data_IF_752485377798
#
_entry.id   IF_752485377798
#
_cell.length_a   1.000
_cell.length_b   1.000
_cell.length_c   1.000
_cell.angle_alpha   90.00
_cell.angle_beta   90.00
_cell.angle_gamma   90.00
#
_symmetry.space_group_name_H-M   'P 1'
#
loop_
_entity.id
_entity.type
_entity.pdbx_description
1 polymer ?
#
# COMPACT_ATOMS: atom_id res chain seq x y z
N UNK A 1 -28.44 -3.60 14.80
CA UNK A 1 -27.27 -4.56 14.71
C UNK A 1 -27.76 -5.56 14.01
N UNK A 2 -26.88 -6.17 12.95
CA UNK A 2 -27.12 -6.95 12.51
C UNK A 2 -26.40 -8.21 12.64
N UNK A 3 -27.18 -9.36 12.55
CA UNK A 3 -27.39 -10.61 12.83
C UNK A 3 -25.69 -11.06 12.93
N UNK A 4 -24.95 -10.51 11.24
CA UNK A 4 -23.37 -11.41 11.38
C UNK A 4 -22.71 -10.33 12.85
N UNK A 5 -22.99 -9.32 13.21
CA UNK A 5 -22.51 -8.49 14.65
C UNK A 5 -22.52 -9.49 15.68
N UNK A 6 -23.96 -10.05 15.73
CA UNK A 6 -24.59 -9.97 17.09
C UNK A 6 -23.39 -11.58 17.27
N UNK A 7 -23.40 -12.78 16.26
CA UNK A 7 -22.71 -13.55 15.93
C UNK A 7 -21.34 -13.30 16.38
N UNK A 8 -20.47 -12.16 15.60
CA UNK A 8 -18.78 -12.02 16.06
C UNK A 8 -18.68 -11.58 16.92
N UNK A 9 -19.72 -11.02 17.62
CA UNK A 9 -19.81 -10.37 19.05
C UNK A 9 -19.78 -11.26 20.16
N UNK A 10 -20.95 -12.46 19.96
CA UNK A 10 -20.91 -13.63 20.93
C UNK A 10 -19.74 -14.56 20.86
N UNK A 11 -18.91 -14.65 19.40
CA UNK A 11 -17.93 -15.49 19.00
C UNK A 11 -16.34 -15.02 19.75
N UNK A 12 -16.36 -13.90 20.06
CA UNK A 12 -15.16 -12.93 20.54
C UNK A 12 -15.21 -13.06 21.96
N UNK A 13 -16.24 -12.90 22.53
CA UNK A 13 -16.61 -12.56 23.89
C UNK A 13 -16.68 -14.31 24.50
N UNK A 14 -17.08 -15.04 23.65
CA UNK A 14 -16.99 -16.71 24.53
C UNK A 14 -15.26 -16.99 24.28
N UNK A 15 -14.36 -16.15 22.95
CA UNK A 15 -13.14 -16.10 23.54
C UNK A 15 -12.16 -15.42 24.59
N UNK A 16 -12.36 -14.61 25.04
CA UNK A 16 -12.37 -13.25 25.96
C UNK A 16 -12.79 -14.35 27.29
N UNK A 17 -13.64 -15.02 27.54
CA UNK A 17 -13.93 -15.93 28.38
C UNK A 17 -13.26 -17.02 28.60
N UNK A 18 -12.65 -17.60 27.33
CA UNK A 18 -11.91 -19.02 27.86
C UNK A 18 -10.35 -18.09 27.75
N UNK A 19 -9.70 -17.15 27.79
CA UNK A 19 -7.99 -16.96 27.54
C UNK A 19 -8.01 -17.87 28.78
N UNK A 20 -6.36 -18.08 28.94
CA UNK A 20 -6.19 -19.01 30.00
C UNK A 20 -5.83 -17.76 31.18
N UNK A 21 -5.20 -16.57 30.71
CA UNK A 21 -5.27 -16.07 32.00
C UNK A 21 -6.59 -15.65 32.99
N UNK A 22 -7.45 -14.96 32.12
CA UNK A 22 -8.82 -14.99 32.78
C UNK A 22 -9.40 -15.97 34.15
N UNK A 23 -9.21 -17.29 33.18
CA UNK A 23 -9.27 -18.54 33.77
C UNK A 23 -8.07 -19.24 35.23
N UNK A 24 -7.17 -18.25 34.95
CA UNK A 24 -6.31 -18.28 35.92
C UNK A 24 -6.33 -17.62 37.15
N UNK A 25 -7.21 -15.92 37.16
CA UNK A 25 -7.46 -15.19 37.84
C UNK A 25 -8.44 -15.59 38.85
N UNK A 26 -9.49 -16.62 38.56
CA UNK A 26 -10.92 -16.59 38.61
C UNK A 26 -10.43 -18.02 39.74
N UNK A 27 -9.27 -18.83 39.10
CA UNK A 27 -8.74 -20.22 39.67
C UNK A 27 -8.40 -19.83 40.82
N UNK A 28 -7.38 -18.89 41.03
CA UNK A 28 -6.91 -18.50 41.84
C UNK A 28 -7.80 -17.76 43.17
N UNK A 29 -8.41 -16.83 42.81
CA UNK A 29 -9.67 -15.98 43.48
C UNK A 29 -10.52 -17.60 44.33
N UNK A 30 -10.94 -18.62 43.57
CA UNK A 30 -11.89 -19.93 43.99
C UNK A 30 -10.49 -20.28 45.15
N UNK A 31 -9.79 -20.57 44.47
CA UNK A 31 -8.68 -21.24 45.42
C UNK A 31 -8.59 -20.94 46.97
N UNK A 32 -8.22 -19.38 46.99
CA UNK A 32 -8.13 -19.01 48.03
C UNK A 32 -9.20 -18.95 48.92
N UNK A 33 -10.61 -18.81 48.14
CA UNK A 33 -11.49 -18.43 49.32
C UNK A 33 -11.81 -20.14 49.79
N UNK A 34 -11.44 -21.50 49.07
CA UNK A 34 -11.15 -22.39 49.58
C UNK A 34 -10.38 -22.20 51.11
N UNK A 35 -9.47 -21.94 50.53
CA UNK A 35 -8.36 -22.46 51.55
C UNK A 35 -8.63 -21.63 53.16
N UNK A 36 -9.08 -20.24 53.08
CA UNK A 36 -8.99 -18.96 54.19
C UNK A 36 -10.40 -19.27 54.43
N UNK A 37 -11.42 -20.03 54.16
CA UNK A 37 -12.96 -19.90 54.05
C UNK A 37 -13.67 -18.91 54.09
N UNK A 38 -13.15 -17.84 53.45
CA UNK A 38 -13.85 -16.95 53.16
C UNK A 38 -14.35 -16.76 51.68
N UNK A 39 -15.78 -16.69 52.25
CA UNK A 39 -16.79 -16.94 50.16
C UNK A 39 -16.56 -15.33 49.91
N UNK A 40 -16.33 -13.95 50.16
CA UNK A 40 -15.99 -12.84 50.22
C UNK A 40 -15.21 -12.63 49.37
N UNK A 41 -14.24 -14.05 49.60
CA UNK A 41 -13.00 -13.82 48.15
C UNK A 41 -13.74 -13.95 47.24
N UNK A 42 -14.71 -14.78 46.65
CA UNK A 42 -14.68 -15.28 45.23
C UNK A 42 -14.98 -14.03 44.45
N UNK A 43 -16.37 -13.06 45.86
CA UNK A 43 -17.13 -12.03 44.76
C UNK A 43 -16.10 -10.99 44.32
N UNK A 44 -14.55 -10.52 44.88
CA UNK A 44 -13.46 -9.84 44.45
C UNK A 44 -12.50 -10.90 43.43
N UNK A 45 -12.39 -11.46 42.81
CA UNK A 45 -12.19 -12.88 41.89
C UNK A 45 -13.31 -12.47 41.08
N UNK A 46 -13.77 -12.69 40.86
CA UNK A 46 -15.12 -12.38 40.24
C UNK A 46 -15.03 -11.06 39.40
N UNK A 47 -15.22 -9.97 40.21
CA UNK A 47 -14.92 -8.85 39.42
C UNK A 47 -13.28 -8.16 39.25
N UNK A 48 -12.17 -9.18 39.29
CA UNK A 48 -11.25 -9.22 38.80
C UNK A 48 -11.10 -9.32 37.03
N UNK A 49 -12.01 -11.03 37.31
CA UNK A 49 -12.48 -11.67 35.52
C UNK A 49 -13.04 -10.63 34.99
N UNK A 50 -14.14 -10.56 35.57
CA UNK A 50 -14.78 -8.95 34.40
C UNK A 50 -13.95 -8.12 34.06
N UNK A 51 -13.12 -7.41 35.09
CA UNK A 51 -11.94 -6.40 34.80
C UNK A 51 -11.31 -6.71 33.21
N UNK A 52 -11.02 -8.12 33.67
CA UNK A 52 -9.73 -8.41 32.79
C UNK A 52 -10.31 -9.27 31.07
N UNK A 53 -11.42 -9.95 31.51
CA UNK A 53 -12.68 -10.17 30.31
C UNK A 53 -12.40 -8.91 29.69
N UNK A 54 -13.40 -7.60 30.35
CA UNK A 54 -13.51 -6.44 29.47
C UNK A 54 -12.09 -5.81 28.89
N UNK A 55 -10.98 -5.91 29.54
CA UNK A 55 -9.77 -5.29 28.95
C UNK A 55 -9.57 -6.27 27.77
N UNK A 56 -9.47 -7.49 27.56
CA UNK A 56 -9.23 -8.93 26.62
C UNK A 56 -10.16 -8.23 25.69
N UNK A 57 -11.60 -8.09 25.54
CA UNK A 57 -12.18 -7.78 25.26
C UNK A 57 -12.38 -6.65 24.00
N UNK A 58 -12.31 -5.09 24.85
CA UNK A 58 -11.78 -4.10 24.35
C UNK A 58 -10.37 -4.54 23.28
N UNK A 59 -9.44 -4.97 24.26
CA UNK A 59 -8.65 -5.11 22.98
C UNK A 59 -8.69 -5.19 22.07
N UNK A 60 -9.82 -6.83 22.06
CA UNK A 60 -10.12 -7.32 20.84
C UNK A 60 -11.04 -6.98 19.76
N UNK A 61 -12.00 -5.79 20.53
CA UNK A 61 -12.64 -5.19 19.66
C UNK A 61 -11.91 -3.72 19.12
N UNK A 62 -10.74 -3.87 19.79
CA UNK A 62 -9.68 -3.09 18.91
C UNK A 62 -8.49 -3.81 18.11
N UNK A 63 -8.69 -5.35 18.07
CA UNK A 63 -7.85 -5.82 17.29
C UNK A 63 -8.66 -5.39 15.87
N UNK A 64 -7.11 -5.13 15.14
CA UNK A 64 -6.93 -4.15 13.96
C UNK A 64 -8.04 -5.05 13.20
N UNK A 65 -8.84 -4.85 12.51
CA UNK A 65 -9.98 -5.17 11.29
C UNK A 65 -9.20 -6.43 10.83
N UNK A 66 -9.47 -7.74 9.96
CA UNK A 66 -8.74 -7.97 8.70
C UNK A 66 -8.09 -7.15 7.81
N UNK A 67 -9.12 -6.18 7.13
CA UNK A 67 -8.34 -4.83 6.48
C UNK A 67 -7.52 -4.11 6.76
N UNK A 68 -7.00 -3.89 8.29
CA UNK A 68 -6.21 -3.29 8.80
C UNK A 68 -4.40 -4.16 8.66
N UNK A 69 -4.67 -5.34 8.93
CA UNK A 69 -4.12 -6.56 8.92
C UNK A 69 -3.33 -6.96 7.32
N UNK A 70 -4.01 -6.56 6.57
CA UNK A 70 -3.36 -6.59 4.99
C UNK A 70 -2.86 -5.25 4.93
N UNK A 71 -3.10 -4.54 5.15
CA UNK A 71 -2.03 -2.71 5.08
C UNK A 71 -0.86 -3.30 6.00
N UNK A 72 -0.66 -3.91 6.87
CA UNK A 72 0.50 -4.56 7.77
C UNK A 72 1.60 -5.39 7.34
N UNK A 73 1.02 -6.13 6.07
CA UNK A 73 1.57 -6.90 5.48
C UNK A 73 2.17 -6.55 4.06
N UNK A 74 2.45 -5.46 3.98
CA UNK A 74 3.42 -4.72 3.16
C UNK A 74 4.57 -4.62 3.90
N UNK A 75 5.82 -5.59 3.55
CA UNK A 75 7.12 -5.07 3.89
C UNK A 75 7.94 -3.90 3.68
N UNK A 76 7.98 -2.80 4.16
CA UNK A 76 8.49 -1.62 4.13
C UNK A 76 9.85 -1.50 4.15
N UNK A 77 10.69 -2.63 4.13
CA UNK A 77 11.94 -3.10 4.46
C UNK A 77 12.61 -3.42 2.86
N UNK A 78 11.69 -4.03 1.85
CA UNK A 78 11.67 -3.89 0.44
C UNK A 78 11.70 -2.68 -0.12
N UNK A 79 11.36 -1.33 0.48
CA UNK A 79 10.97 -0.39 -0.30
C UNK A 79 12.13 0.20 -0.49
N UNK A 80 12.71 1.05 -1.51
CA UNK A 80 13.39 2.01 -1.36
C UNK A 80 13.70 2.87 -0.58
N UNK A 81 14.47 3.64 0.41
CA UNK A 81 14.36 4.54 1.15
C UNK A 81 13.53 5.78 1.10
N UNK A 82 14.30 6.19 -0.25
CA UNK A 82 13.93 7.85 -0.48
C UNK A 82 12.38 7.50 -0.87
N UNK A 83 11.37 6.39 -0.91
CA UNK A 83 10.17 6.75 -1.26
C UNK A 83 9.04 5.99 -0.19
N UNK A 84 9.82 5.69 1.26
CA UNK A 84 9.11 5.13 2.66
C UNK A 84 8.29 6.51 2.97
N UNK A 85 8.93 7.65 2.97
CA UNK A 85 8.08 8.82 3.50
C UNK A 85 6.68 8.80 2.83
N UNK A 86 6.81 8.77 1.27
CA UNK A 86 5.49 9.15 0.39
C UNK A 86 4.64 7.94 0.49
N UNK A 87 5.35 6.22 1.14
CA UNK A 87 4.85 5.53 1.02
C UNK A 87 3.84 5.52 2.13
N UNK A 88 4.01 5.54 3.66
CA UNK A 88 3.58 5.67 4.52
C UNK A 88 2.47 6.66 4.92
N UNK A 89 2.84 8.34 4.10
CA UNK A 89 1.84 9.02 4.22
C UNK A 89 0.67 8.59 3.14
N UNK A 90 0.38 7.58 2.70
CA UNK A 90 -0.55 7.11 1.61
C UNK A 90 -0.76 5.92 2.27
N UNK A 91 -0.85 4.82 2.86
CA UNK A 91 -0.74 3.63 4.20
C UNK A 91 -1.71 4.55 5.12
N UNK A 92 -1.28 6.17 5.68
CA UNK A 92 -2.36 6.28 6.91
C UNK A 92 -3.36 6.57 5.88
N UNK A 93 -3.46 7.65 5.23
CA UNK A 93 -4.67 8.17 4.40
C UNK A 93 -5.86 7.34 4.48
N UNK A 94 -4.78 6.40 3.82
CA UNK A 94 -6.13 4.58 3.79
C UNK A 94 -6.58 4.38 4.95
N UNK A 95 -5.68 4.19 6.20
CA UNK A 95 -6.28 3.90 7.19
C UNK A 95 -7.17 4.64 8.00
N UNK A 96 -6.71 6.11 7.59
CA UNK A 96 -8.02 7.31 8.11
C UNK A 96 -9.14 6.71 7.58
N UNK A 97 -8.85 6.73 6.20
CA UNK A 97 -10.16 6.89 5.60
C UNK A 97 -11.34 5.22 5.48
N UNK A 98 -10.65 4.70 6.08
CA UNK A 98 -11.30 3.12 6.33
C UNK A 98 -11.77 3.19 7.76
N UNK A 99 -10.89 3.50 8.96
CA UNK A 99 -11.30 3.87 9.90
C UNK A 99 -12.80 5.18 9.67
N UNK A 100 -12.76 6.05 9.14
CA UNK A 100 -14.54 6.99 9.23
C UNK A 100 -14.69 6.38 8.55
N UNK A 101 -15.00 5.00 7.67
CA UNK A 101 -15.94 4.35 6.74
C UNK A 101 -16.58 3.35 7.84
N UNK A 102 -15.49 2.82 8.95
CA UNK A 102 -16.10 1.53 9.45
C UNK A 102 -16.77 2.53 10.51
N UNK A 103 -16.49 3.61 11.31
CA UNK A 103 -17.20 4.32 12.41
C UNK A 103 -18.68 4.92 11.53
N UNK A 104 -18.92 4.91 10.47
CA UNK A 104 -19.80 5.58 10.08
C UNK A 104 -20.99 4.98 10.08
N UNK A 105 -22.34 5.91 9.89
CA UNK A 105 -23.90 5.44 10.33
C UNK A 105 -23.99 4.05 9.66
N UNK A 106 -25.06 3.25 10.15
CA UNK A 106 -25.42 1.96 9.68
C UNK A 106 -26.30 2.58 8.19
N UNK A 107 -26.73 3.47 7.88
CA UNK A 107 -27.16 3.94 6.92
C UNK A 107 -26.19 3.93 5.48
N UNK A 108 -25.11 5.07 5.68
CA UNK A 108 -24.04 5.62 5.01
C UNK A 108 -22.82 3.93 4.47
N UNK A 109 -22.94 3.18 5.98
CA UNK A 109 -21.65 2.33 5.92
C UNK A 109 -21.73 1.34 5.08
N UNK A 110 -23.21 1.11 4.32
CA UNK A 110 -23.09 0.10 3.26
C UNK A 110 -23.00 0.59 1.77
N UNK A 111 -22.98 2.06 1.44
CA UNK A 111 -22.85 2.74 0.53
C UNK A 111 -21.52 2.60 0.41
N UNK A 112 -20.44 2.99 1.33
CA UNK A 112 -19.23 3.53 1.34
C UNK A 112 -18.16 2.02 1.14
N UNK A 113 -19.20 0.92 1.98
CA UNK A 113 -18.21 0.04 2.05
C UNK A 113 -17.43 -0.91 0.53
N UNK A 114 -18.27 -0.19 -0.45
CA UNK A 114 -18.17 -0.97 -2.30
C UNK A 114 -16.78 -0.28 -2.07
N UNK A 115 -16.58 0.82 -1.37
CA UNK A 115 -15.10 1.82 -1.61
C UNK A 115 -13.55 1.00 -1.31
N UNK A 116 -14.35 0.24 -0.21
CA UNK A 116 -13.29 -0.31 0.93
C UNK A 116 -12.22 -1.22 -0.05
N UNK A 117 -13.17 -2.00 -0.62
CA UNK A 117 -12.08 -2.60 -1.75
C UNK A 117 -11.56 -1.99 -2.94
N UNK A 118 -11.82 -0.92 -3.15
CA UNK A 118 -10.84 -0.03 -4.21
C UNK A 118 -9.76 0.81 -3.24
N UNK A 119 -9.73 0.84 -2.14
CA UNK A 119 -8.93 1.54 -1.73
C UNK A 119 -7.54 0.38 -1.13
N UNK A 120 -8.18 -0.74 -0.54
CA UNK A 120 -7.12 -1.70 -0.20
C UNK A 120 -6.83 -1.61 -1.61
N UNK A 121 -7.19 -2.08 -3.07
CA UNK A 121 -6.35 -2.11 -4.66
C UNK A 121 -5.48 -1.01 -4.49
N UNK A 122 -5.89 -0.13 -4.12
CA UNK A 122 -4.70 1.52 -4.21
C UNK A 122 -3.69 0.89 -2.98
N UNK A 123 -3.85 0.71 -2.18
CA UNK A 123 -2.56 0.13 -1.06
C UNK A 123 -1.73 -1.23 -2.06
N UNK A 124 -2.14 -1.66 -2.82
CA UNK A 124 -1.38 -2.84 -3.28
C UNK A 124 -0.56 -2.35 -4.42
N UNK A 125 -1.13 -1.58 -4.86
CA UNK A 125 -0.61 -0.99 -6.51
C UNK A 125 0.43 0.13 -5.83
N UNK A 126 -0.54 0.54 -4.99
CA UNK A 126 0.76 2.06 -4.32
C UNK A 126 2.02 1.51 -4.07
N UNK A 127 2.24 0.12 -3.43
CA UNK A 127 3.51 -0.60 -2.92
C UNK A 127 3.97 -1.15 -4.29
N UNK A 128 3.12 -1.77 -5.59
CA UNK A 128 4.23 -2.65 -6.62
C UNK A 128 4.71 -0.54 -7.25
N UNK A 129 3.84 0.39 -8.02
CA UNK A 129 4.55 1.33 -7.97
C UNK A 129 5.96 1.72 -7.50
N UNK A 130 5.84 1.91 -6.06
CA UNK A 130 6.93 2.03 -5.63
C UNK A 130 8.04 1.34 -5.73
N UNK A 131 8.07 0.17 -5.63
CA UNK A 131 8.94 -1.04 -6.03
C UNK A 131 9.48 -0.78 -6.99
N UNK A 132 8.72 -0.82 -7.86
CA UNK A 132 9.18 -0.18 -9.64
C UNK A 132 10.11 0.72 -9.61
N UNK A 133 9.50 1.75 -8.66
CA UNK A 133 10.46 3.25 -8.98
C UNK A 133 12.07 2.35 -8.55
N UNK A 134 11.82 2.02 -7.63
CA UNK A 134 13.54 1.47 -6.76
C UNK A 134 13.86 1.21 -7.57
N UNK A 135 13.41 0.10 -8.28
CA UNK A 135 14.24 -0.55 -9.12
C UNK A 135 14.39 0.54 -10.78
N UNK A 136 13.78 1.29 -11.19
CA UNK A 136 14.02 2.01 -12.33
C UNK A 136 15.00 3.01 -11.33
N UNK A 137 15.06 3.49 -10.27
CA UNK A 137 16.15 4.50 -10.01
C UNK A 137 17.51 3.91 -10.00
N UNK A 138 17.62 2.39 -9.45
CA UNK A 138 18.57 1.35 -8.95
C UNK A 138 19.16 1.88 -10.80
N UNK A 139 18.60 1.41 -11.62
CA UNK A 139 19.48 1.13 -12.96
C UNK A 139 19.93 2.80 -13.21
N UNK A 140 19.16 3.73 -13.19
CA UNK A 140 19.09 5.30 -13.50
C UNK A 140 20.79 5.36 -12.84
N UNK A 141 21.04 5.00 -11.55
CA UNK A 141 21.76 5.35 -10.96
C UNK A 141 23.14 4.86 -11.08
N UNK A 142 22.83 3.27 -11.62
CA UNK A 142 23.72 2.96 -12.20
C UNK A 142 24.55 3.43 -13.13
N UNK A 143 24.19 4.33 -13.66
CA UNK A 143 24.99 5.26 -15.48
C UNK A 143 24.95 6.48 -15.20
N UNK A 144 26.13 6.52 -15.35
CA UNK A 144 26.81 7.90 -16.16
C UNK A 144 26.53 8.51 -16.97
N UNK A 145 25.57 8.92 -17.16
CA UNK A 145 25.03 9.37 -18.59
C UNK A 145 25.65 10.42 -19.08
N UNK A 146 27.02 11.11 -18.09
CA UNK A 146 27.47 12.33 -18.57
C UNK A 146 29.00 11.46 -19.53
N UNK A 147 29.41 10.61 -18.92
CA UNK A 147 30.36 9.76 -19.16
C UNK A 147 29.53 8.65 -20.39
N UNK A 148 28.42 8.86 -20.51
CA UNK A 148 28.06 8.21 -21.86
C UNK A 148 27.96 9.23 -23.29
N UNK A 149 27.40 10.14 -22.63
CA UNK A 149 27.86 11.20 -23.43
C UNK A 149 28.76 11.66 -24.61
N UNK A 150 30.10 11.90 -23.69
CA UNK A 150 31.36 11.87 -23.68
C UNK A 150 31.70 10.91 -24.95
N UNK A 151 31.60 9.88 -24.27
CA UNK A 151 31.89 8.01 -25.02
C UNK A 151 31.34 8.10 -26.90
N UNK A 152 29.89 8.87 -26.56
CA UNK A 152 28.94 8.71 -28.04
C UNK A 152 29.73 10.11 -28.97
N UNK A 153 30.33 11.24 -28.31
CA UNK A 153 30.99 12.43 -28.97
C UNK A 153 32.25 11.83 -29.75
N UNK A 154 32.85 11.23 -28.58
CA UNK A 154 34.30 11.00 -28.78
C UNK A 154 34.32 10.36 -29.99
N UNK A 155 33.56 8.82 -30.07
CA UNK A 155 33.69 7.67 -31.15
C UNK A 155 33.07 8.36 -32.32
N UNK A 156 32.21 9.76 -32.22
CA UNK A 156 31.70 10.47 -33.45
C UNK A 156 33.22 11.06 -34.15
N UNK A 157 33.63 11.68 -33.02
CA UNK A 157 35.01 12.77 -33.63
C UNK A 157 35.95 11.51 -34.15
N UNK A 158 36.06 9.99 -33.58
CA UNK A 158 36.98 8.98 -34.27
C UNK A 158 36.41 8.71 -35.84
N UNK A 159 35.15 9.05 -36.30
CA UNK A 159 34.64 8.52 -37.21
C UNK A 159 34.58 9.52 -38.18
N UNK A 160 34.76 10.85 -38.33
CA UNK A 160 35.27 11.96 -38.83
C UNK A 160 36.63 12.08 -39.31
N UNK A 161 37.39 11.28 -38.13
CA UNK A 161 39.05 11.46 -38.58
C UNK A 161 39.43 10.03 -38.80
N UNK A 162 38.76 8.92 -39.15
CA UNK A 162 39.07 7.91 -39.76
C UNK A 162 39.23 7.74 -41.02
N UNK A 163 40.23 7.33 -41.74
CA UNK A 163 40.75 7.68 -43.22
C UNK A 163 39.79 5.81 -43.82
N UNK A 164 40.26 5.04 -43.40
CA UNK A 164 39.72 3.09 -43.63
C UNK A 164 38.49 3.45 -43.50
N UNK A 165 38.12 2.64 -44.23
CA UNK A 165 36.67 2.18 -44.53
C UNK A 165 35.80 1.58 -43.25
N UNK A 166 36.78 0.00 -42.77
CA UNK A 166 36.53 -0.61 -42.26
C UNK A 166 36.39 -0.33 -40.88
N UNK A 167 37.24 0.76 -40.47
CA UNK A 167 37.33 1.50 -39.22
C UNK A 167 35.98 2.11 -38.91
N UNK A 168 35.66 3.15 -40.10
CA UNK A 168 34.74 3.68 -40.25
C UNK A 168 34.12 2.86 -39.93
N UNK A 169 33.50 1.65 -40.19
CA UNK A 169 32.32 1.02 -39.65
C UNK A 169 32.25 0.19 -38.70
N UNK A 170 33.48 -0.07 -38.07
CA UNK A 170 33.36 -0.01 -36.74
C UNK A 170 32.68 0.61 -35.54
N UNK A 171 33.44 2.02 -35.92
CA UNK A 171 33.34 3.32 -35.15
C UNK A 171 31.70 3.47 -35.29
N UNK A 172 31.04 3.51 -36.45
CA UNK A 172 29.91 3.42 -36.96
C UNK A 172 29.22 2.49 -35.91
N UNK A 173 29.05 1.77 -35.81
CA UNK A 173 28.40 0.79 -34.84
C UNK A 173 28.24 0.94 -33.53
N UNK A 174 29.68 0.76 -32.75
CA UNK A 174 30.01 1.01 -31.09
C UNK A 174 29.26 2.72 -31.27
N UNK A 175 28.67 3.45 -32.31
CA UNK A 175 28.40 5.01 -32.42
C UNK A 175 26.49 4.80 -32.02
N UNK A 176 25.94 3.66 -32.97
CA UNK A 176 24.83 3.45 -32.46
C UNK A 176 24.01 2.34 -31.93
N UNK A 177 25.23 1.91 -31.04
CA UNK A 177 24.68 1.34 -29.70
C UNK A 177 24.87 1.94 -28.47
N UNK A 178 25.66 3.25 -28.77
CA UNK A 178 25.98 3.95 -27.73
C UNK A 178 24.78 5.14 -27.45
N UNK A 179 24.20 5.68 -28.69
CA UNK A 179 23.17 5.91 -28.73
C UNK A 179 21.62 5.72 -28.13
N UNK A 180 21.84 4.10 -28.78
CA UNK A 180 20.99 3.03 -28.32
C UNK A 180 20.68 3.14 -26.83
N UNK A 181 21.78 2.95 -25.65
CA UNK A 181 21.73 3.15 -24.63
C UNK A 181 21.44 4.39 -24.16
N UNK A 182 22.10 5.42 -24.76
CA UNK A 182 21.45 6.74 -24.69
C UNK A 182 19.77 6.60 -24.66
N UNK A 183 18.95 6.19 -25.72
CA UNK A 183 17.61 6.28 -25.69
C UNK A 183 16.65 6.06 -24.73
N UNK A 184 17.24 4.38 -24.67
CA UNK A 184 16.54 3.24 -23.23
C UNK A 184 17.05 4.32 -21.67
N UNK A 185 18.03 4.87 -21.58
CA UNK A 185 18.11 5.38 -20.78
C UNK A 185 17.36 7.06 -20.41
N UNK A 186 16.97 7.42 -21.66
CA UNK A 186 15.80 8.59 -21.63
C UNK A 186 14.65 8.05 -21.38
N UNK A 187 14.36 6.74 -22.25
CA UNK A 187 13.01 6.03 -21.57
C UNK A 187 12.92 5.59 -19.91
N UNK A 188 13.77 4.80 -19.67
CA UNK A 188 13.12 5.13 -18.10
C UNK A 188 13.47 5.78 -17.67
N UNK A 189 14.26 7.30 -17.84
CA UNK A 189 13.56 8.28 -17.11
C UNK A 189 12.48 8.53 -17.13
N UNK A 190 11.62 8.93 -18.48
CA UNK A 190 9.96 9.15 -18.83
C UNK A 190 9.43 8.36 -17.78
N UNK A 191 9.85 6.71 -18.08
CA UNK A 191 8.86 6.05 -17.04
C UNK A 191 8.89 6.24 -15.25
N UNK A 192 10.18 6.56 -14.87
CA UNK A 192 10.16 7.05 -13.82
C UNK A 192 9.07 7.78 -13.63
N UNK A 193 9.62 9.51 -13.86
CA UNK A 193 8.68 10.83 -14.16
C UNK A 193 7.21 10.26 -14.54
N UNK A 194 6.61 9.48 -14.66
CA UNK A 194 5.43 8.70 -15.30
C UNK A 194 5.00 7.90 -13.56
N UNK A 195 5.67 6.59 -13.68
CA UNK A 195 5.15 6.15 -12.38
C UNK A 195 5.44 7.23 -10.90
N UNK A 196 6.26 8.43 -10.65
CA UNK A 196 6.07 9.43 -9.59
C UNK A 196 4.72 10.26 -10.03
N UNK A 197 4.64 10.03 -10.84
CA UNK A 197 3.25 10.84 -10.99
C UNK A 197 1.77 10.42 -10.81
N UNK A 198 2.27 9.21 -11.26
CA UNK A 198 0.78 8.06 -10.77
C UNK A 198 1.08 8.22 -9.21
N UNK A 199 2.04 7.76 -8.34
CA UNK A 199 1.79 7.92 -7.04
C UNK A 199 1.17 9.00 -6.32
N UNK A 200 2.08 10.43 -6.70
CA UNK A 200 1.31 11.61 -6.58
C UNK A 200 -0.06 11.59 -6.92
N UNK A 201 -0.78 10.87 -8.03
CA UNK A 201 -2.33 11.03 -8.53
C UNK A 201 -2.96 10.08 -7.54
N UNK A 202 -2.07 8.82 -7.19
CA UNK A 202 -3.05 7.90 -6.07
C UNK A 202 -3.41 9.26 -4.65
N UNK A 203 -2.11 9.71 -4.21
CA UNK A 203 -2.08 10.40 -2.86
C UNK A 203 -3.30 11.05 -2.86
N UNK A 204 -3.25 12.19 -3.59
CA UNK A 204 -4.21 13.48 -4.50
C UNK A 204 -6.26 12.39 -3.98
N UNK A 205 -5.97 11.42 -5.16
CA UNK A 205 -7.03 11.11 -4.91
C UNK A 205 -7.52 10.39 -3.75
N UNK A 206 -6.84 9.32 -2.89
CA UNK A 206 -7.32 8.92 -1.82
C UNK A 206 -7.58 10.18 -0.86
N UNK A 207 -6.48 11.67 -0.66
CA UNK A 207 -6.96 12.55 0.12
C UNK A 207 -8.35 13.38 -0.23
N UNK A 208 -8.36 13.56 -1.25
CA UNK A 208 -9.93 13.89 -1.66
C UNK A 208 -11.25 12.70 -1.56
N UNK A 209 -10.78 11.61 -1.86
CA UNK A 209 -11.81 10.89 -1.48
C UNK A 209 -11.92 11.04 0.10
N UNK A 210 -11.12 10.99 1.20
CA UNK A 210 -11.37 11.49 2.39
C UNK A 210 -11.55 12.53 2.77
N UNK A 211 -11.64 13.47 2.49
CA UNK A 211 -12.78 14.81 2.35
C UNK A 211 -13.92 14.53 2.41
N UNK A 212 -14.05 13.65 0.87
CA UNK A 212 -15.57 13.68 0.62
C UNK A 212 -16.27 12.13 1.76
N UNK A 213 -15.70 11.61 2.31
CA UNK A 213 -16.23 11.06 3.87
C UNK A 213 -16.66 11.62 4.87
N UNK A 214 -15.71 12.32 4.81
CA UNK A 214 -15.79 13.37 6.36
C UNK A 214 -17.25 14.40 5.98
N UNK A 215 -16.93 15.21 4.33
CA UNK A 215 -18.28 15.55 4.09
C UNK A 215 -19.60 14.80 3.96
N UNK A 216 -19.95 13.64 3.58
CA UNK A 216 -20.66 12.40 3.72
C UNK A 216 -21.23 12.46 4.60
N UNK A 217 -20.85 12.17 5.69
CA UNK A 217 -20.83 12.39 7.66
C UNK A 217 -21.05 13.27 7.99
N UNK A 218 -21.10 14.87 8.01
CA UNK A 218 -21.09 15.97 8.34
C UNK A 218 -22.58 16.42 7.92
N UNK A 219 -22.58 16.04 6.40
CA UNK A 219 -24.07 16.33 5.84
C UNK A 219 -25.16 15.54 6.57
N UNK A 220 -26.59 16.92 6.33
CA UNK A 220 -27.82 16.33 7.20
C UNK A 220 -28.50 15.25 6.04
N UNK A 221 -29.38 14.20 6.51
CA UNK A 221 -29.99 13.21 4.98
C UNK A 221 -30.64 13.81 4.01
N UNK A 222 -30.84 14.80 3.71
CA UNK A 222 -31.29 15.24 2.61
C UNK A 222 -30.07 15.54 2.07
N UNK A 223 -30.06 15.32 0.56
CA UNK A 223 -28.69 15.11 -0.46
C UNK A 223 -27.25 13.95 0.33
N UNK A 224 -27.59 12.84 1.14
CA UNK A 224 -26.93 11.93 0.94
C UNK A 224 -26.32 10.88 -0.24
N UNK A 225 -28.26 10.76 -0.74
CA UNK A 225 -27.68 9.84 -2.06
C UNK A 225 -26.98 10.47 -3.51
N UNK A 226 -26.63 11.58 -3.52
CA UNK A 226 -26.26 12.30 -4.95
C UNK A 226 -24.79 12.20 -4.36
N UNK A 227 -24.17 12.76 -3.12
CA UNK A 227 -23.07 12.80 -3.01
C UNK A 227 -22.29 11.47 -2.67
N UNK A 228 -23.50 10.49 -2.88
CA UNK A 228 -22.83 8.97 -2.68
C UNK A 228 -22.75 8.81 -3.97
N UNK A 229 -23.26 8.96 -5.16
CA UNK A 229 -23.31 9.09 -6.33
C UNK A 229 -22.18 9.56 -6.94
N UNK A 230 -21.70 10.35 -6.62
CA UNK A 230 -20.68 11.22 -7.21
C UNK A 230 -19.15 10.96 -6.63
N UNK A 231 -19.13 10.05 -5.08
CA UNK A 231 -17.82 9.38 -4.47
C UNK A 231 -18.09 8.00 -5.39
N UNK A 232 -18.72 7.18 -5.91
CA UNK A 232 -18.64 6.26 -6.94
C UNK A 232 -17.91 6.23 -7.80
N UNK A 233 -18.52 7.63 -9.15
CA UNK A 233 -17.83 8.02 -10.01
C UNK A 233 -16.42 8.73 -9.91
N UNK A 234 -15.66 9.08 -8.80
CA UNK A 234 -14.53 9.16 -8.40
C UNK A 234 -13.35 8.15 -8.09
N UNK A 235 -14.37 6.82 -8.06
CA UNK A 235 -13.75 5.51 -7.35
C UNK A 235 -13.51 4.86 -8.52
N UNK A 236 -14.48 4.83 -9.77
CA UNK A 236 -14.10 4.38 -10.98
C UNK A 236 -13.19 4.75 -11.67
N UNK A 237 -13.10 6.34 -11.76
CA UNK A 237 -11.94 7.67 -12.04
C UNK A 237 -10.19 6.76 -11.53
N UNK A 238 -10.30 6.47 -10.26
CA UNK A 238 -9.53 6.20 -9.31
C UNK A 238 -8.91 4.67 -10.46
N UNK A 239 -10.26 3.66 -10.36
CA UNK A 239 -10.05 3.02 -11.44
C UNK A 239 -8.76 2.79 -12.64
N UNK A 240 -9.57 3.68 -13.54
CA UNK A 240 -9.02 3.77 -14.27
C UNK A 240 -7.39 4.46 -14.16
N UNK A 241 -7.04 5.57 -13.61
CA UNK A 241 -6.00 5.72 -13.20
C UNK A 241 -4.92 4.55 -12.35
N UNK A 242 -5.61 3.53 -11.80
CA UNK A 242 -4.79 2.09 -11.10
C UNK A 242 -4.92 1.26 -12.51
N UNK A 243 -5.26 1.13 -13.51
CA UNK A 243 -5.27 0.33 -14.71
C UNK A 243 -4.04 1.24 -15.70
N UNK A 244 -3.90 2.56 -15.71
CA UNK A 244 -3.00 2.89 -16.34
C UNK A 244 -1.73 3.19 -15.58
N UNK A 245 -1.32 2.86 -14.19
CA UNK A 245 -0.54 2.65 -13.70
C UNK A 245 -0.07 0.87 -13.94
N UNK A 246 -0.98 -0.06 -13.79
CA UNK A 246 -0.85 -1.15 -14.11
C UNK A 246 0.03 -1.40 -15.53
N UNK A 247 -0.40 -0.87 -16.08
CA UNK A 247 0.13 -1.14 -17.56
C UNK A 247 1.14 -0.17 -17.95
N UNK A 248 1.83 1.22 -17.15
CA UNK A 248 3.09 1.37 -17.06
C UNK A 248 4.36 0.48 -16.03
N UNK A 249 3.50 -0.32 -15.33
CA UNK A 249 4.50 -1.30 -15.12
C UNK A 249 4.51 -2.44 -15.28
N UNK A 250 3.71 -2.48 -16.47
CA UNK A 250 3.80 -4.15 -17.02
C UNK A 250 4.71 -3.49 -18.59
N UNK A 251 4.50 -2.88 -18.99
CA UNK A 251 5.57 -1.92 -20.31
C UNK A 251 6.95 -1.75 -19.53
N UNK A 252 7.43 -1.65 -18.17
CA UNK A 252 8.67 -1.60 -17.62
C UNK A 252 8.94 -2.95 -17.57
N UNK A 253 8.58 -4.19 -17.18
CA UNK A 253 8.68 -5.57 -17.22
C UNK A 253 9.07 -6.14 -18.18
N UNK A 254 8.26 -5.94 -19.19
CA UNK A 254 8.50 -6.28 -20.80
C UNK A 254 10.10 -5.90 -21.24
N UNK A 255 10.35 -4.27 -20.61
CA UNK A 255 11.59 -3.89 -21.05
C UNK A 255 12.90 -4.61 -19.98
N UNK A 256 12.32 -4.75 -18.97
CA UNK A 256 13.22 -5.56 -18.08
C UNK A 256 13.98 -7.51 -19.05
N UNK A 257 13.25 -7.59 -19.50
CA UNK A 257 13.15 -9.52 -20.48
C UNK A 257 13.99 -8.82 -21.10
N UNK A 258 13.84 -7.69 -22.00
CA UNK A 258 14.09 -7.96 -23.46
C UNK A 258 15.96 -7.46 -23.12
N UNK A 259 16.14 -6.59 -21.93
CA UNK A 259 17.56 -6.15 -21.39
C UNK A 259 18.33 -7.88 -21.01
N UNK A 260 17.51 -8.77 -19.99
CA UNK A 260 18.20 -9.72 -19.82
C UNK A 260 18.50 -10.76 -21.15
N UNK A 261 17.86 -11.00 -21.75
CA UNK A 261 17.80 -11.44 -22.80
C UNK A 261 18.89 -11.42 -23.74
N UNK A 262 19.35 -10.16 -23.44
CA UNK A 262 20.48 -9.40 -24.67
C UNK A 262 22.10 -9.86 -23.94
N UNK A 263 22.09 -9.86 -22.32
CA UNK A 263 23.13 -10.29 -21.61
C UNK A 263 23.88 -11.57 -21.74
N UNK A 264 22.73 -13.12 -22.31
CA UNK A 264 22.80 -14.17 -22.32
C UNK A 264 23.38 -14.50 -23.78
N UNK A 265 23.39 -13.72 -24.97
CA UNK A 265 23.79 -13.81 -26.23
C UNK A 265 25.31 -13.40 -26.12
N UNK A 266 25.83 -12.42 -25.60
CA UNK A 266 27.35 -11.97 -25.50
C UNK A 266 28.22 -12.55 -24.97
#
# INVERSE_FOLDING_TARGET
MNRYQIEFLKKNFARALLHPLSLAVFGMGVFTAILTGQWWIILVGLAGYGIVTWNYFTAFCKEKTPEEHQLESFDASKLPERYIPQFQQIIELQRKALSQISSSDNLVKPLLLMSVDKIKSLSQKTYEVTLRLGEVDGYLDAIDYAALLRQRDSVKQKIERADDNETKEEYSQAYKALEAQIENFNRLNRIRERLQAQLLNIRLSIENFFAKIITIKTTEVSGRAERTSKVTEELNELDILLDSASKTIEEFGAFRHLADYKERET
#
